data_IF_337282223368
#
_entry.id   IF_337282223368
#
_cell.length_a   1.000
_cell.length_b   1.000
_cell.length_c   1.000
_cell.angle_alpha   90.00
_cell.angle_beta   90.00
_cell.angle_gamma   90.00
#
_symmetry.space_group_name_H-M   'P 1'
#
loop_
_entity.id
_entity.type
_entity.pdbx_description
1 polymer ?
#
# COMPACT_ATOMS: atom_id res chain seq x y z
N UNK A 1 7.72 28.97 -54.72
CA UNK A 1 8.46 28.11 -54.67
C UNK A 1 9.31 28.54 -53.03
N UNK A 2 9.91 29.36 -53.46
CA UNK A 2 10.97 30.11 -52.44
C UNK A 2 9.79 30.66 -50.88
N UNK A 3 8.54 30.28 -50.71
CA UNK A 3 7.92 30.82 -49.41
C UNK A 3 8.17 29.57 -48.96
N UNK A 4 7.74 28.25 -49.90
CA UNK A 4 7.40 26.88 -49.16
C UNK A 4 8.67 26.16 -48.50
N UNK A 5 10.02 26.56 -49.28
CA UNK A 5 11.30 26.62 -48.89
C UNK A 5 11.65 26.84 -47.19
N UNK A 6 11.11 27.96 -47.57
CA UNK A 6 11.12 29.00 -46.14
C UNK A 6 10.79 28.38 -44.90
N UNK A 7 9.02 27.74 -45.53
CA UNK A 7 8.37 27.17 -44.07
C UNK A 7 8.79 25.97 -43.78
N UNK A 8 9.52 25.07 -44.68
CA UNK A 8 10.10 24.12 -44.44
C UNK A 8 11.04 24.09 -43.86
N UNK A 9 12.19 24.88 -43.74
CA UNK A 9 13.35 25.06 -42.95
C UNK A 9 13.44 25.81 -41.38
N UNK A 10 11.90 26.58 -41.79
CA UNK A 10 11.38 26.85 -40.22
C UNK A 10 10.98 25.77 -39.39
N UNK A 11 10.22 24.61 -39.92
CA UNK A 11 9.63 23.71 -39.54
C UNK A 11 10.79 22.85 -39.18
N UNK A 12 11.72 22.34 -39.82
CA UNK A 12 13.23 21.71 -39.13
C UNK A 12 13.96 22.30 -38.28
N UNK A 13 13.71 23.46 -37.92
CA UNK A 13 14.88 24.19 -37.52
C UNK A 13 14.16 23.98 -35.48
N UNK A 14 12.62 24.26 -35.79
CA UNK A 14 11.94 24.31 -35.00
C UNK A 14 11.66 22.99 -34.05
N UNK A 15 11.72 21.66 -34.94
CA UNK A 15 11.33 20.25 -34.88
C UNK A 15 12.83 19.93 -33.95
N UNK A 16 14.19 20.35 -34.88
CA UNK A 16 15.72 20.06 -34.46
C UNK A 16 15.45 21.03 -32.50
N UNK A 17 15.07 22.25 -32.92
CA UNK A 17 15.21 23.11 -31.30
C UNK A 17 14.45 22.08 -30.35
N UNK A 18 12.97 21.68 -30.82
CA UNK A 18 12.12 20.91 -29.60
C UNK A 18 13.24 19.79 -29.33
N UNK A 19 13.48 18.80 -30.19
CA UNK A 19 14.64 17.51 -30.14
C UNK A 19 15.62 17.95 -29.11
N UNK A 20 15.91 19.03 -29.01
CA UNK A 20 17.36 19.47 -28.47
C UNK A 20 16.59 19.93 -26.82
N UNK A 21 15.73 20.72 -26.51
CA UNK A 21 14.94 20.62 -25.77
C UNK A 21 14.24 19.73 -24.67
N UNK A 22 14.19 18.54 -25.85
CA UNK A 22 13.60 17.28 -25.20
C UNK A 22 13.75 16.97 -23.45
N UNK A 23 15.43 16.72 -23.54
CA UNK A 23 16.01 16.28 -22.00
C UNK A 23 16.10 18.01 -21.33
N UNK A 24 15.92 19.44 -21.85
CA UNK A 24 16.15 20.12 -21.11
C UNK A 24 14.51 20.30 -20.41
N UNK A 25 13.53 20.17 -20.83
CA UNK A 25 11.67 19.48 -20.22
C UNK A 25 11.88 18.82 -18.97
N UNK A 26 12.41 19.73 -18.21
CA UNK A 26 12.71 19.16 -16.83
C UNK A 26 11.30 18.52 -16.38
N UNK A 27 10.94 17.00 -16.47
CA UNK A 27 9.55 16.69 -16.20
C UNK A 27 9.23 17.34 -14.65
N UNK A 28 8.00 18.20 -15.28
CA UNK A 28 7.52 19.18 -14.46
C UNK A 28 6.96 18.17 -13.00
N UNK A 29 7.95 18.65 -11.51
CA UNK A 29 8.21 17.70 -10.76
C UNK A 29 6.49 17.36 -10.13
N UNK A 30 6.25 15.48 -10.89
CA UNK A 30 5.39 15.28 -10.83
C UNK A 30 4.62 15.16 -9.13
N UNK A 31 3.31 15.40 -9.19
CA UNK A 31 3.42 15.55 -7.20
C UNK A 31 3.23 14.20 -6.75
N UNK A 32 3.15 13.27 -7.68
CA UNK A 32 3.06 11.67 -7.13
C UNK A 32 3.76 11.38 -6.22
N UNK A 33 5.06 11.72 -5.96
CA UNK A 33 5.90 11.32 -4.83
C UNK A 33 5.83 11.95 -3.50
N UNK A 34 4.91 13.20 -3.86
CA UNK A 34 4.28 13.91 -2.26
C UNK A 34 3.33 13.45 -1.84
N UNK A 35 2.15 13.06 -2.86
CA UNK A 35 1.33 11.90 -2.73
C UNK A 35 1.21 10.97 -1.61
N UNK A 36 2.46 9.79 -2.78
CA UNK A 36 2.86 8.85 -1.86
C UNK A 36 3.33 9.19 -0.21
N UNK A 37 4.25 10.15 -0.02
CA UNK A 37 4.59 10.31 1.25
C UNK A 37 3.50 10.72 2.32
N UNK A 38 1.92 11.71 1.67
CA UNK A 38 1.32 11.97 2.14
C UNK A 38 0.54 10.50 3.00
N UNK A 39 0.12 9.66 2.22
CA UNK A 39 -0.31 8.41 2.26
C UNK A 39 0.62 7.62 3.50
N UNK A 40 1.70 7.40 3.43
CA UNK A 40 2.98 7.27 4.20
C UNK A 40 2.96 7.44 5.39
N UNK A 41 2.74 8.72 5.36
CA UNK A 41 2.25 9.88 6.27
C UNK A 41 1.37 9.45 7.53
N UNK A 42 0.39 9.38 6.72
CA UNK A 42 -1.20 9.08 7.37
C UNK A 42 -1.07 7.76 8.07
N UNK A 43 -0.80 7.11 7.37
CA UNK A 43 -0.86 5.11 7.28
C UNK A 43 0.08 4.87 9.05
N UNK A 44 1.76 5.64 8.88
CA UNK A 44 2.11 5.63 10.09
C UNK A 44 1.76 6.21 11.21
N UNK A 45 0.66 7.37 11.05
CA UNK A 45 -0.46 7.96 12.41
C UNK A 45 -1.15 6.70 12.62
N UNK A 46 -2.07 6.22 11.59
CA UNK A 46 -3.05 5.70 12.16
C UNK A 46 -2.68 4.28 12.36
N UNK A 47 -0.71 3.56 12.25
CA UNK A 47 -0.66 2.79 12.85
C UNK A 47 -0.55 3.24 14.60
N UNK A 48 0.02 4.42 14.54
CA UNK A 48 0.47 4.25 16.16
C UNK A 48 -0.51 4.97 16.88
N UNK A 49 -2.03 5.39 16.48
CA UNK A 49 -3.23 5.49 17.07
C UNK A 49 -3.91 3.78 16.94
N UNK A 50 -3.48 3.39 16.47
CA UNK A 50 -4.36 2.01 16.38
C UNK A 50 -3.80 1.36 17.77
N UNK A 51 -2.29 0.89 17.31
CA UNK A 51 -1.49 0.87 19.06
C UNK A 51 -1.79 1.07 20.07
N UNK A 52 -2.26 2.71 20.52
CA UNK A 52 -2.33 3.07 21.81
C UNK A 52 -3.81 3.10 21.91
N UNK A 53 -5.06 2.31 21.39
CA UNK A 53 -6.28 2.49 21.21
C UNK A 53 -6.49 1.22 21.99
N UNK A 54 -5.39 0.10 21.93
CA UNK A 54 -5.94 -1.62 22.44
C UNK A 54 -5.67 -1.24 24.50
N UNK A 55 -6.45 -1.02 25.02
CA UNK A 55 -6.52 -0.78 26.57
C UNK A 55 -7.58 -1.60 26.90
N UNK A 56 -6.94 -3.08 26.78
CA UNK A 56 -7.93 -4.22 27.33
C UNK A 56 -7.12 -5.30 27.96
N UNK A 57 -7.88 -5.89 29.27
CA UNK A 57 -6.79 -6.97 29.86
C UNK A 57 -6.70 -8.38 29.20
N UNK A 58 -7.36 -8.01 27.61
CA UNK A 58 -6.85 -9.29 26.90
C UNK A 58 -5.19 -10.04 26.69
N UNK A 59 -5.44 -11.66 27.14
CA UNK A 59 -4.12 -11.66 27.15
C UNK A 59 -3.57 -12.38 25.58
N UNK A 60 -4.31 -12.41 24.42
CA UNK A 60 -4.02 -12.76 22.93
C UNK A 60 -4.38 -11.16 22.55
N UNK A 61 -3.25 -11.38 21.13
CA UNK A 61 -3.31 -10.55 20.40
C UNK A 61 -4.59 -9.85 19.59
N UNK A 62 -4.14 -8.74 19.52
CA UNK A 62 -5.26 -7.99 18.54
C UNK A 62 -5.03 -7.80 16.94
N UNK A 63 -5.53 -8.26 16.12
CA UNK A 63 -5.73 -8.49 14.95
C UNK A 63 -6.23 -7.17 13.95
N UNK A 64 -5.42 -6.24 13.18
CA UNK A 64 -6.04 -5.79 11.59
C UNK A 64 -5.80 -6.23 10.45
N UNK A 65 -6.33 -6.13 9.44
CA UNK A 65 -5.73 -6.46 8.01
C UNK A 65 -5.78 -5.11 7.23
N UNK A 66 -5.07 -4.74 6.94
CA UNK A 66 -4.88 -3.04 5.92
C UNK A 66 -5.51 -3.56 4.31
N UNK A 67 -5.83 -3.04 4.05
CA UNK A 67 -6.23 -3.53 2.78
C UNK A 67 -4.74 -2.42 1.54
N UNK A 68 -4.58 -3.33 0.70
CA UNK A 68 -3.39 -2.94 -0.20
C UNK A 68 -4.45 -2.24 -1.52
N UNK A 69 -3.94 -1.37 -1.52
CA UNK A 69 -5.15 -0.69 -2.67
C UNK A 69 -4.12 0.25 -3.49
N UNK A 70 -4.66 -0.03 -5.47
CA UNK A 70 -3.97 1.21 -5.99
C UNK A 70 -4.53 2.88 -6.17
N UNK A 71 -4.31 3.28 -5.10
CA UNK A 71 -4.52 4.72 -4.81
C UNK A 71 -4.47 5.94 -5.65
N UNK A 72 -3.34 5.73 -6.84
CA UNK A 72 -3.15 7.41 -7.71
C UNK A 72 -3.25 6.05 -8.89
N UNK A 73 -4.14 7.21 -10.45
CA UNK A 73 -4.67 6.85 -11.70
C UNK A 73 -3.71 7.18 -12.46
N UNK A 74 -2.60 6.41 -13.28
CA UNK A 74 -1.77 7.08 -14.78
C UNK A 74 -3.13 7.05 -15.71
N UNK A 75 -3.92 8.24 -15.98
CA UNK A 75 -4.42 8.30 -17.41
C UNK A 75 -3.38 8.73 -18.57
N UNK A 76 -4.22 8.06 -19.51
CA UNK A 76 -3.63 8.15 -20.83
C UNK A 76 -3.40 9.66 -21.55
N UNK A 77 -3.53 10.13 -20.76
CA UNK A 77 -2.61 11.57 -21.39
C UNK A 77 -1.99 12.43 -20.02
N UNK A 78 -0.94 12.34 -19.41
CA UNK A 78 -0.19 12.99 -18.57
C UNK A 78 -1.30 13.96 -17.46
N UNK A 79 -2.13 13.55 -17.32
CA UNK A 79 -2.96 14.60 -16.31
C UNK A 79 -3.10 13.30 -15.42
N UNK A 80 -3.00 13.40 -14.00
CA UNK A 80 -3.03 12.33 -13.03
C UNK A 80 -4.25 12.88 -12.66
N UNK A 81 -5.44 12.59 -12.70
CA UNK A 81 -6.68 12.87 -11.43
C UNK A 81 -6.48 11.80 -10.33
N UNK A 82 -6.37 12.27 -9.93
CA UNK A 82 -6.89 11.71 -7.99
C UNK A 82 -8.14 11.37 -7.88
N UNK A 83 -8.56 9.96 -7.67
CA UNK A 83 -9.68 9.50 -7.58
C UNK A 83 -10.92 10.28 -6.98
N UNK A 84 -12.17 10.39 -7.49
CA UNK A 84 -13.63 10.43 -6.93
C UNK A 84 -13.90 10.41 -5.37
N UNK A 85 -13.07 10.72 -4.83
CA UNK A 85 -13.48 11.44 -3.33
C UNK A 85 -14.28 12.55 -3.63
N UNK A 86 -14.69 12.84 -2.94
CA UNK A 86 -15.85 14.36 -2.86
C UNK A 86 -14.88 15.41 -2.21
N UNK A 87 -13.41 14.67 -1.39
CA UNK A 87 -12.34 15.77 -1.68
C UNK A 87 -11.15 14.87 -2.06
N UNK A 88 -10.11 15.56 -3.19
CA UNK A 88 -9.40 15.10 -3.67
C UNK A 88 -8.04 14.57 -2.83
N UNK A 89 -7.90 15.12 -1.22
CA UNK A 89 -6.89 15.13 -0.66
C UNK A 89 -6.95 14.53 0.50
N UNK A 90 -8.07 13.44 0.95
CA UNK A 90 -8.84 12.90 1.87
C UNK A 90 -8.30 10.96 1.49
N UNK A 91 -7.00 10.54 2.02
CA UNK A 91 -6.81 9.24 1.79
C UNK A 91 -7.84 8.59 2.78
N UNK A 92 -8.29 7.38 2.66
CA UNK A 92 -8.80 6.81 2.95
C UNK A 92 -8.16 5.07 3.15
N UNK A 93 -8.78 4.65 4.76
CA UNK A 93 -7.78 3.22 4.77
C UNK A 93 -9.20 1.79 5.07
N UNK A 94 -9.34 1.23 4.52
CA UNK A 94 -9.90 0.33 4.59
C UNK A 94 -9.11 -0.87 5.76
N UNK A 95 -10.14 -0.70 7.12
CA UNK A 95 -9.19 -1.06 7.43
C UNK A 95 -10.17 -2.96 8.16
N UNK A 96 -9.84 -3.87 8.19
CA UNK A 96 -10.73 -4.94 9.14
C UNK A 96 -10.29 -5.51 10.62
N UNK A 97 -10.89 -5.31 11.14
CA UNK A 97 -10.80 -5.78 12.86
C UNK A 97 -11.84 -6.85 13.30
N UNK A 98 -11.31 -7.84 13.91
CA UNK A 98 -12.20 -9.03 14.62
C UNK A 98 -12.62 -8.47 15.91
N UNK A 99 -13.66 -8.45 17.13
CA UNK A 99 -13.89 -8.96 18.12
C UNK A 99 -13.30 -9.81 18.70
N UNK A 100 -13.12 -11.16 18.22
CA UNK A 100 -12.39 -12.61 18.55
C UNK A 100 -10.96 -12.26 18.28
N UNK A 101 -10.30 -12.61 20.00
CA UNK A 101 -8.74 -12.73 19.86
C UNK A 101 -8.32 -13.89 19.53
N UNK A 102 -6.63 -13.01 18.75
CA UNK A 102 -6.27 -14.10 18.33
C UNK A 102 -5.16 -15.05 18.73
N UNK A 103 -4.80 -16.16 19.16
CA UNK A 103 -3.81 -17.27 19.32
C UNK A 103 -2.41 -16.81 19.01
N UNK A 104 -0.95 -16.99 19.51
CA UNK A 104 -0.17 -16.81 18.42
C UNK A 104 0.04 -18.45 18.40
N UNK A 105 -0.28 -18.91 17.50
CA UNK A 105 -0.44 -20.89 17.07
C UNK A 105 0.83 -20.52 16.01
N UNK A 106 2.15 -21.22 16.45
CA UNK A 106 3.32 -20.91 15.21
C UNK A 106 2.97 -22.04 14.45
N UNK A 107 3.07 -21.60 12.77
CA UNK A 107 3.74 -22.18 11.82
C UNK A 107 1.96 -23.27 10.91
N UNK A 108 1.72 -22.46 9.96
CA UNK A 108 0.76 -23.60 8.68
C UNK A 108 -0.63 -23.91 9.04
N UNK A 109 -1.23 -23.00 10.61
CA UNK A 109 -2.72 -23.97 10.21
C UNK A 109 -3.54 -22.21 10.19
N UNK A 110 -3.91 -21.81 9.09
CA UNK A 110 -5.31 -21.15 8.93
C UNK A 110 -5.33 -20.33 10.18
N UNK A 111 -6.19 -19.01 10.26
CA UNK A 111 -6.55 -18.27 10.97
C UNK A 111 -8.06 -18.73 11.41
N UNK A 112 -8.33 -18.53 12.61
CA UNK A 112 -9.28 -19.24 13.12
C UNK A 112 -10.80 -19.28 11.85
N UNK A 113 -11.55 -19.96 11.61
CA UNK A 113 -12.16 -20.42 10.62
C UNK A 113 -13.46 -19.68 10.48
N UNK A 114 -13.71 -19.01 11.57
CA UNK A 114 -14.65 -18.25 11.86
C UNK A 114 -14.89 -16.96 12.36
N UNK A 115 -14.13 -16.55 12.78
CA UNK A 115 -13.49 -14.70 12.76
C UNK A 115 -14.19 -13.98 11.95
N UNK A 116 -15.39 -13.37 12.51
CA UNK A 116 -15.87 -12.28 11.94
C UNK A 116 -15.21 -11.01 11.58
N UNK A 117 -15.28 -10.93 10.66
CA UNK A 117 -13.96 -9.47 10.49
C UNK A 117 -15.08 -8.24 9.82
N UNK A 118 -14.95 -7.01 10.58
CA UNK A 118 -15.37 -5.62 10.25
C UNK A 118 -15.05 -4.91 9.53
N UNK A 119 -15.62 -4.86 8.29
CA UNK A 119 -15.24 -3.83 7.14
C UNK A 119 -15.07 -2.54 7.83
N UNK A 120 -14.01 -1.04 8.09
CA UNK A 120 -13.85 -0.59 8.25
C UNK A 120 -13.19 0.87 7.46
N UNK A 121 -13.58 1.97 7.55
CA UNK A 121 -13.11 3.01 6.35
C UNK A 121 -12.76 4.19 7.68
N UNK A 122 -11.08 4.54 7.48
CA UNK A 122 -10.96 5.38 8.10
C UNK A 122 -10.18 6.34 7.56
N UNK A 123 -10.11 7.55 7.82
CA UNK A 123 -9.59 8.61 7.41
C UNK A 123 -9.44 10.03 8.43
N UNK A 124 -8.08 10.71 8.35
CA UNK A 124 -7.72 11.40 9.28
C UNK A 124 -7.81 12.38 8.43
N UNK A 125 -8.53 13.50 9.69
CA UNK A 125 -9.02 14.67 9.46
C UNK A 125 -7.32 15.88 10.83
N UNK A 126 -6.93 16.92 9.78
CA UNK A 126 -6.59 17.67 10.69
C UNK A 126 -6.42 18.95 10.66
N UNK A 127 -6.88 19.52 12.09
CA UNK A 127 -7.14 20.61 12.48
C UNK A 127 -6.05 21.73 12.61
N UNK A 128 -5.97 22.20 11.05
CA UNK A 128 -5.18 23.44 11.16
C UNK A 128 -4.92 24.41 12.16
N UNK A 129 -4.22 25.12 12.83
CA UNK A 129 -3.35 26.36 13.59
C UNK A 129 -4.56 27.07 14.13
N UNK A 130 -5.18 27.62 12.83
CA UNK A 130 -6.21 28.51 12.64
C UNK A 130 -6.98 28.13 14.15
N UNK A 131 -8.00 26.85 13.99
CA UNK A 131 -8.53 26.72 14.85
C UNK A 131 -8.58 26.37 16.43
N UNK A 132 -6.67 26.01 16.31
CA UNK A 132 -6.72 26.43 18.07
C UNK A 132 -6.55 28.38 18.41
N UNK A 133 -6.49 29.21 17.95
CA UNK A 133 -6.62 30.21 17.96
C UNK A 133 -7.91 31.11 18.31
N UNK A 134 -8.97 30.37 18.03
CA UNK A 134 -10.03 30.42 18.66
C UNK A 134 -11.18 30.12 20.29
N UNK A 135 -10.11 29.74 20.58
CA UNK A 135 -10.05 29.45 21.88
C UNK A 135 -9.20 29.93 23.00
N UNK A 136 -9.39 31.64 23.13
CA UNK A 136 -8.66 32.40 24.35
C UNK A 136 -10.25 33.22 24.28
N UNK A 137 -10.61 34.06 25.26
CA UNK A 137 -11.58 34.67 25.68
C UNK A 137 -10.46 36.18 25.88
N UNK A 138 -11.01 36.49 24.28
CA UNK A 138 -10.71 37.79 24.53
C UNK A 138 -11.50 38.96 24.90
N UNK A 139 -10.89 39.54 26.21
CA UNK A 139 -11.30 40.88 26.81
C UNK A 139 -11.39 41.76 25.83
N UNK A 140 -13.05 42.38 25.39
CA UNK A 140 -13.33 43.61 24.81
C UNK A 140 -12.16 45.06 25.21
N UNK A 141 -11.84 45.73 23.95
CA UNK A 141 -11.92 47.13 23.58
C UNK A 141 -12.32 47.61 22.37
N UNK A 142 -12.94 48.38 22.42
CA UNK A 142 -13.88 48.85 21.27
C UNK A 142 -12.93 49.77 20.43
N UNK A 143 -12.52 48.94 19.35
CA UNK A 143 -12.54 50.40 17.95
C UNK A 143 -12.90 49.82 16.39
N UNK A 144 -13.68 50.51 16.57
CA UNK A 144 -14.54 50.30 15.15
C UNK A 144 -13.53 50.48 13.80
N UNK A 145 -13.64 49.38 13.49
CA UNK A 145 -13.80 49.18 12.07
C UNK A 145 -14.64 48.77 11.50
N UNK A 146 -15.00 49.15 9.91
CA UNK A 146 -16.13 48.84 9.07
C UNK A 146 -15.38 47.37 8.25
N UNK A 147 -15.82 46.81 8.23
CA UNK A 147 -15.84 45.73 6.94
C UNK A 147 -16.91 46.17 5.78
N UNK A 148 -16.34 45.64 4.50
CA UNK A 148 -16.97 45.62 3.12
C UNK A 148 -17.91 43.83 3.22
N UNK A 149 -19.11 44.40 2.83
CA UNK A 149 -20.27 42.86 2.98
C UNK A 149 -19.58 42.37 1.19
N UNK A 150 -18.75 41.52 1.12
CA UNK A 150 -18.83 40.85 -0.20
C UNK A 150 -19.21 39.39 0.00
N UNK A 151 -20.23 39.49 -0.32
CA UNK A 151 -21.42 37.90 0.00
C UNK A 151 -20.82 37.42 -1.42
N UNK A 152 -20.19 36.59 -0.95
CA UNK A 152 -20.01 35.12 -2.00
C UNK A 152 -20.01 34.08 -1.19
N UNK A 153 -20.39 32.62 -1.80
CA UNK A 153 -20.96 31.52 -1.34
C UNK A 153 -20.38 30.95 -0.20
N UNK A 154 -21.15 30.74 0.80
CA UNK A 154 -20.57 30.22 1.93
C UNK A 154 -20.32 28.69 1.46
N UNK A 155 -18.61 28.71 1.56
CA UNK A 155 -17.99 27.31 1.83
C UNK A 155 -18.36 26.52 2.77
N UNK A 156 -19.58 25.80 3.29
CA UNK A 156 -19.18 24.86 3.88
C UNK A 156 -18.07 24.26 4.05
N UNK A 157 -17.02 24.83 5.48
CA UNK A 157 -16.37 24.41 5.73
C UNK A 157 -16.94 23.18 6.59
N UNK A 158 -16.61 21.98 6.33
CA UNK A 158 -17.33 20.53 7.04
C UNK A 158 -16.78 20.38 8.53
N UNK A 159 -17.71 21.11 9.12
CA UNK A 159 -17.81 20.71 10.59
C UNK A 159 -17.97 19.56 10.96
N UNK A 160 -17.28 18.01 10.98
CA UNK A 160 -17.38 16.71 11.26
C UNK A 160 -16.43 16.62 12.59
N UNK A 161 -17.09 17.13 13.45
CA UNK A 161 -17.55 16.50 14.56
C UNK A 161 -18.85 16.68 15.19
N UNK A 162 -19.45 15.93 14.47
CA UNK A 162 -21.20 15.52 15.06
C UNK A 162 -20.87 14.27 15.84
N UNK A 163 -21.31 14.50 16.84
CA UNK A 163 -21.31 13.64 17.96
C UNK A 163 -20.86 11.88 17.97
N UNK A 164 -19.57 11.81 17.29
CA UNK A 164 -19.32 10.64 17.57
C UNK A 164 -17.99 10.45 18.77
N UNK A 165 -18.12 9.40 19.51
CA UNK A 165 -17.39 9.46 20.56
C UNK A 165 -16.09 9.17 20.80
N UNK A 166 -15.20 9.79 21.59
CA UNK A 166 -14.02 9.16 21.42
C UNK A 166 -13.62 7.88 21.72
N UNK A 167 -12.99 7.20 21.23
CA UNK A 167 -12.69 5.84 21.51
C UNK A 167 -11.16 5.38 21.90
N UNK A 168 -11.31 5.28 23.50
CA UNK A 168 -10.34 4.93 24.45
C UNK A 168 -10.08 3.78 24.33
N UNK A 169 -10.52 3.13 24.07
CA UNK A 169 -10.53 1.76 24.13
C UNK A 169 -11.03 0.83 22.86
N UNK A 170 -10.07 0.56 21.69
CA UNK A 170 -10.77 -0.10 20.50
C UNK A 170 -11.47 -2.13 20.78
N UNK A 171 -10.77 -2.59 21.42
CA UNK A 171 -11.23 -3.72 22.03
C UNK A 171 -12.68 -3.55 22.29
N UNK A 172 -12.92 -2.62 23.64
CA UNK A 172 -14.41 -2.65 23.91
C UNK A 172 -15.48 -1.81 22.95
N UNK A 173 -14.89 -0.64 22.25
CA UNK A 173 -15.95 0.05 21.10
C UNK A 173 -15.96 -1.09 20.26
N UNK A 174 -15.06 -2.07 19.86
CA UNK A 174 -15.94 -2.95 18.99
C UNK A 174 -16.16 -3.83 19.01
N UNK A 175 -16.40 -4.41 20.76
CA UNK A 175 -17.27 -5.28 21.25
C UNK A 175 -18.76 -4.90 21.15
N UNK A 176 -18.96 -3.38 21.93
CA UNK A 176 -19.78 -2.69 22.00
C UNK A 176 -20.86 -2.32 20.80
N UNK A 177 -19.69 -1.40 19.89
CA UNK A 177 -21.12 -0.61 19.12
C UNK A 177 -21.68 -1.44 17.05
N UNK A 178 -20.91 -2.41 17.19
CA UNK A 178 -21.24 -3.01 16.05
C UNK A 178 -22.44 -3.32 15.59
N UNK A 179 -23.40 -3.12 16.28
CA UNK A 179 -24.91 -3.43 15.76
C UNK A 179 -25.54 -2.02 15.39
N UNK A 180 -25.33 -0.97 15.54
CA UNK A 180 -26.10 -0.10 15.72
C UNK A 180 -25.86 1.88 15.65
N UNK A 181 -24.35 1.73 14.64
CA UNK A 181 -24.37 3.57 14.21
C UNK A 181 -22.88 2.84 12.81
N UNK A 182 -23.52 4.15 11.83
CA UNK A 182 -22.31 3.99 10.92
C UNK A 182 -20.95 4.60 10.88
N UNK A 183 -20.75 5.33 12.35
CA UNK A 183 -19.85 5.73 12.75
C UNK A 183 -19.03 4.88 14.14
N UNK A 184 -18.28 4.33 13.86
CA UNK A 184 -17.59 3.53 15.51
C UNK A 184 -17.41 4.43 16.36
N UNK A 185 -16.60 5.82 15.96
CA UNK A 185 -16.03 7.05 16.67
C UNK A 185 -14.94 7.80 16.21
N UNK A 186 -13.95 8.08 16.74
CA UNK A 186 -12.70 8.49 16.38
C UNK A 186 -11.24 8.11 17.40
N UNK A 187 -10.03 8.11 17.00
CA UNK A 187 -9.11 8.08 17.60
C UNK A 187 -8.26 8.96 17.39
N UNK A 188 -7.67 9.26 18.71
CA UNK A 188 -6.89 11.10 18.44
C UNK A 188 -5.10 10.61 18.32
N UNK A 189 -4.76 11.26 17.75
CA UNK A 189 -3.30 11.18 17.80
C UNK A 189 -2.29 12.33 17.17
N UNK A 190 -2.79 13.00 18.58
CA UNK A 190 -1.83 14.15 19.28
C UNK A 190 -2.75 15.44 19.24
N UNK A 191 -2.31 16.29 19.70
CA UNK A 191 -3.03 17.92 19.03
C UNK A 191 -3.12 17.94 17.94
N UNK A 192 -4.48 17.87 17.26
CA UNK A 192 -4.62 18.55 16.16
C UNK A 192 -5.55 17.43 14.84
N UNK A 193 -4.78 16.15 15.35
CA UNK A 193 -5.35 15.25 14.41
C UNK A 193 -6.22 13.79 14.99
N UNK A 194 -7.12 13.49 14.20
CA UNK A 194 -8.09 12.35 14.54
C UNK A 194 -8.17 12.12 13.76
N UNK A 195 -8.70 10.69 13.61
CA UNK A 195 -8.97 9.23 12.80
C UNK A 195 -10.72 8.68 12.91
N UNK A 196 -11.37 9.08 12.11
CA UNK A 196 -12.38 8.67 12.66
C UNK A 196 -12.42 7.66 11.54
N UNK A 197 -13.22 6.44 12.20
CA UNK A 197 -13.31 4.89 12.02
C UNK A 197 -15.23 4.90 11.76
N UNK A 198 -15.52 4.99 10.55
CA UNK A 198 -16.71 4.67 10.19
C UNK A 198 -16.49 2.91 9.81
N UNK A 199 -17.86 2.71 9.53
CA UNK A 199 -18.29 1.03 9.64
C UNK A 199 -18.77 1.45 7.74
N UNK A 200 -17.88 0.49 6.74
CA UNK A 200 -18.04 0.31 5.30
C UNK A 200 -19.54 -0.10 5.03
N UNK A 201 -20.35 0.60 3.84
CA UNK A 201 -21.58 0.81 3.83
C UNK A 201 -21.86 -0.60 2.95
N UNK A 202 -20.70 -1.07 2.41
CA UNK A 202 -20.67 -2.13 1.14
C UNK A 202 -20.32 -3.48 1.48
N UNK A 203 -20.76 -4.24 0.98
CA UNK A 203 -22.21 -4.75 1.40
C UNK A 203 -22.30 -5.43 2.81
N UNK A 204 -23.25 -5.45 2.96
CA UNK A 204 -23.53 -6.33 4.85
C UNK A 204 -23.64 -7.43 4.06
N UNK A 205 -22.53 -8.05 4.68
CA UNK A 205 -22.11 -8.96 4.56
C UNK A 205 -20.83 -9.52 3.87
N UNK A 206 -19.88 -9.21 4.59
CA UNK A 206 -18.26 -10.55 4.86
C UNK A 206 -18.95 -11.14 6.07
N UNK A 207 -19.79 -10.75 6.95
CA UNK A 207 -20.29 -11.77 8.47
C UNK A 207 -21.03 -13.25 7.84
N UNK A 208 -21.49 -13.24 6.43
CA UNK A 208 -22.20 -14.59 6.27
C UNK A 208 -21.64 -15.35 5.40
N UNK A 209 -20.48 -15.12 4.20
CA UNK A 209 -19.91 -15.89 3.55
C UNK A 209 -18.42 -15.60 3.27
N UNK A 210 -17.51 -15.39 4.24
CA UNK A 210 -16.65 -15.62 3.94
C UNK A 210 -15.80 -15.87 5.62
N UNK A 211 -14.88 -17.57 5.35
CA UNK A 211 -14.29 -18.38 6.39
C UNK A 211 -13.03 -18.58 6.63
N UNK A 212 -12.96 -18.18 5.64
CA UNK A 212 -10.65 -18.42 4.79
C UNK A 212 -10.13 -17.15 4.70
N UNK A 213 -8.52 -17.11 4.91
CA UNK A 213 -7.90 -16.77 4.72
C UNK A 213 -6.59 -16.99 4.10
N UNK A 214 -6.24 -16.61 2.70
CA UNK A 214 -4.87 -17.82 2.33
C UNK A 214 -4.91 -16.63 2.24
N UNK A 215 -2.74 -17.15 2.41
CA UNK A 215 -1.56 -16.44 1.97
C UNK A 215 -1.21 -16.25 0.24
N UNK A 216 -0.44 -15.44 -0.29
CA UNK A 216 -0.14 -15.23 -1.81
C UNK A 216 0.98 -16.80 -2.16
N UNK A 217 1.38 -17.53 -1.13
CA UNK A 217 2.45 -18.41 -1.33
C UNK A 217 1.15 -19.61 -1.60
N UNK A 218 0.28 -19.61 -0.48
CA UNK A 218 -0.63 -20.94 -1.23
C UNK A 218 -1.43 -20.63 -2.60
N UNK A 219 -1.77 -19.49 -3.07
CA UNK A 219 -2.02 -19.18 -4.36
C UNK A 219 -1.10 -20.04 -5.68
N UNK A 220 0.19 -19.46 -5.15
CA UNK A 220 1.75 -19.71 -6.12
C UNK A 220 1.32 -21.41 -6.11
N UNK A 221 1.84 -21.91 -4.92
CA UNK A 221 2.44 -23.56 -5.18
C UNK A 221 1.01 -24.68 -5.74
N UNK A 222 0.29 -24.10 -5.18
CA UNK A 222 -1.49 -24.84 -5.57
C UNK A 222 -1.05 -25.28 -7.09
N UNK A 223 -0.30 -24.96 -7.79
CA UNK A 223 -0.46 -24.45 -9.42
C UNK A 223 1.14 -25.87 -9.96
N UNK A 224 1.45 -26.36 -8.89
CA UNK A 224 2.89 -27.64 -9.57
C UNK A 224 2.70 -28.55 -9.93
N UNK A 225 1.77 -29.55 -8.86
CA UNK A 225 2.08 -30.65 -9.13
C UNK A 225 0.83 -31.33 -9.89
N UNK A 226 1.46 -32.22 -10.52
CA UNK A 226 0.56 -32.88 -11.77
C UNK A 226 0.14 -34.31 -11.81
N UNK A 227 0.38 -34.98 -10.22
CA UNK A 227 0.20 -36.41 -10.15
C UNK A 227 -1.11 -36.96 -8.82
N UNK A 228 -1.54 -36.01 -8.41
CA UNK A 228 -2.62 -36.64 -7.40
C UNK A 228 -4.12 -36.48 -7.75
N UNK A 229 -4.90 -37.27 -7.95
CA UNK A 229 -6.03 -37.58 -8.25
C UNK A 229 -7.11 -36.83 -7.73
N UNK A 230 -6.65 -35.91 -6.50
CA UNK A 230 -7.64 -35.10 -5.48
C UNK A 230 -7.74 -33.19 -6.37
N UNK A 231 -8.60 -34.07 -8.00
CA UNK A 231 -9.12 -32.78 -8.85
C UNK A 231 -10.09 -31.75 -8.17
N UNK A 232 -10.02 -31.35 -7.31
CA UNK A 232 -11.40 -30.70 -6.48
C UNK A 232 -11.10 -29.51 -5.82
N UNK A 233 -10.06 -28.62 -6.32
CA UNK A 233 -9.90 -27.17 -6.11
C UNK A 233 -8.28 -26.56 -6.38
N UNK A 234 -8.13 -27.33 -7.81
CA UNK A 234 -6.51 -26.46 -8.33
C UNK A 234 -6.95 -24.71 -8.63
N UNK A 235 -7.58 -23.86 -7.56
CA UNK A 235 -7.19 -22.58 -8.37
C UNK A 235 -6.16 -21.88 -8.78
N UNK A 236 -6.21 -21.97 -10.33
CA UNK A 236 -5.02 -21.23 -10.81
C UNK A 236 -5.69 -19.76 -11.32
N UNK A 237 -5.11 -18.74 -10.59
CA UNK A 237 -5.01 -17.33 -10.86
C UNK A 237 -5.00 -16.87 -12.51
N UNK A 238 -5.88 -16.33 -13.21
CA UNK A 238 -5.32 -15.70 -14.54
C UNK A 238 -3.96 -14.83 -14.33
N UNK A 239 -3.55 -14.94 -15.41
CA UNK A 239 -2.30 -13.87 -15.55
C UNK A 239 -2.51 -12.66 -15.52
N UNK A 240 -3.77 -12.11 -15.97
CA UNK A 240 -4.13 -10.68 -15.77
C UNK A 240 -4.58 -10.65 -14.24
N UNK A 241 -5.01 -11.32 -13.02
CA UNK A 241 -5.66 -11.23 -11.97
C UNK A 241 -3.99 -11.09 -11.52
N UNK A 242 -2.98 -12.14 -11.32
CA UNK A 242 -1.64 -12.07 -11.00
C UNK A 242 -0.72 -10.38 -10.99
N UNK A 243 -1.03 -9.90 -12.41
CA UNK A 243 -0.83 -8.80 -13.29
C UNK A 243 -1.14 -7.78 -12.01
N UNK A 244 -2.82 -7.71 -11.93
CA UNK A 244 -3.41 -6.47 -10.95
C UNK A 244 -2.67 -6.71 -9.67
N UNK A 245 -2.44 -8.04 -9.06
CA UNK A 245 -1.92 -8.38 -7.67
C UNK A 245 -0.72 -7.49 -7.72
N UNK A 246 0.04 -7.84 -8.46
CA UNK A 246 1.53 -7.17 -8.66
C UNK A 246 1.67 -5.70 -8.98
N UNK A 247 0.28 -4.92 -9.58
CA UNK A 247 0.32 -3.46 -10.02
C UNK A 247 0.10 -2.94 -8.25
N UNK A 248 -1.13 -3.60 -7.31
CA UNK A 248 -1.07 -3.40 -6.08
C UNK A 248 -0.07 -3.38 -5.21
N UNK A 249 0.95 -4.59 -5.20
CA UNK A 249 1.87 -4.30 -4.26
C UNK A 249 3.03 -3.50 -4.96
N UNK A 250 3.26 -3.54 -6.24
CA UNK A 250 4.28 -2.36 -6.50
C UNK A 250 3.89 -0.58 -5.93
N UNK A 251 2.13 -0.51 -6.20
CA UNK A 251 2.05 0.53 -5.53
C UNK A 251 2.00 0.44 -3.82
N UNK A 252 1.47 -0.97 -3.26
CA UNK A 252 1.74 -0.51 -1.93
C UNK A 252 2.90 -0.02 -1.09
N UNK A 253 4.04 -0.93 -1.85
CA UNK A 253 5.80 -0.11 -1.36
C UNK A 253 5.61 1.36 -1.42
N UNK A 254 5.09 1.85 -2.50
CA UNK A 254 5.70 3.28 -2.55
C UNK A 254 4.59 3.96 -1.14
N UNK A 255 3.49 3.42 -1.13
CA UNK A 255 2.68 4.04 -0.22
C UNK A 255 2.98 3.81 1.63
N UNK A 256 3.78 2.50 1.51
CA UNK A 256 3.40 1.84 2.70
C UNK A 256 5.52 2.04 3.72
N UNK A 257 5.89 1.77 2.55
CA UNK A 257 7.47 2.21 3.43
C UNK A 257 8.28 3.34 3.35
N UNK A 258 9.56 3.36 3.99
CA UNK A 258 9.17 2.42 5.57
C UNK A 258 8.00 2.94 6.24
N UNK A 259 7.53 1.78 6.74
CA UNK A 259 6.14 2.01 8.05
C UNK A 259 6.02 0.77 8.66
N UNK A 260 5.55 1.28 9.65
CA UNK A 260 5.11 -0.01 10.25
C UNK A 260 4.26 -1.12 9.95
N UNK A 261 3.16 -0.81 9.05
CA UNK A 261 2.23 -1.92 8.05
C UNK A 261 2.94 -2.81 7.19
N UNK A 262 4.75 -2.28 6.53
CA UNK A 262 5.44 -3.09 5.73
C UNK A 262 6.04 -3.45 6.19
N UNK A 263 6.69 -4.87 6.67
CA UNK A 263 8.18 -4.89 7.24
C UNK A 263 8.92 -4.75 5.70
N UNK A 264 10.34 -4.55 5.84
CA UNK A 264 11.90 -4.08 5.25
C UNK A 264 11.93 -5.53 4.33
N UNK A 265 11.77 -6.60 4.68
CA UNK A 265 11.45 -8.18 4.10
C UNK A 265 10.22 -8.32 4.12
N UNK A 266 9.88 -7.95 3.44
CA UNK A 266 8.42 -8.72 2.58
C UNK A 266 7.81 -10.03 1.62
N UNK A 267 7.34 -10.70 1.49
CA UNK A 267 7.28 -11.20 0.42
C UNK A 267 6.06 -12.06 0.52
N UNK A 268 5.67 -13.14 -0.21
CA UNK A 268 4.41 -13.83 -0.26
C UNK A 268 3.46 -14.29 0.39
N UNK A 269 4.59 -14.72 1.84
CA UNK A 269 3.83 -14.69 3.32
C UNK A 269 2.84 -13.59 4.07
N UNK A 270 3.41 -12.68 3.70
CA UNK A 270 3.05 -11.37 4.01
C UNK A 270 1.49 -10.70 3.49
N UNK A 271 1.45 -11.29 2.42
CA UNK A 271 0.36 -10.80 1.10
C UNK A 271 -0.65 -11.72 1.46
N UNK A 272 -2.24 -11.40 1.88
CA UNK A 272 -3.42 -12.40 2.03
C UNK A 272 -4.57 -11.55 1.42
N UNK A 273 -5.71 -12.91 1.43
CA UNK A 273 -6.39 -13.09 0.69
C UNK A 273 -7.85 -13.31 1.08
N UNK A 274 -8.78 -12.61 0.91
CA UNK A 274 -10.32 -13.65 1.59
C UNK A 274 -10.70 -14.46 0.65
N UNK A 275 -11.23 -15.38 1.20
CA UNK A 275 -11.77 -16.73 0.63
C UNK A 275 -12.99 -16.68 0.67
N UNK A 276 -13.92 -16.91 0.05
CA UNK A 276 -15.92 -17.37 0.17
C UNK A 276 -16.32 -18.72 0.23
N UNK A 277 -17.45 -18.86 0.95
CA UNK A 277 -17.68 -20.45 1.25
C UNK A 277 -18.14 -20.83 0.00
N UNK A 278 -18.15 -20.50 -1.06
CA UNK A 278 -18.02 -21.29 -2.24
C UNK A 278 -16.95 -21.51 -2.84
N UNK A 279 -15.74 -21.15 -2.26
CA UNK A 279 -14.29 -21.07 -2.83
C UNK A 279 -13.57 -20.38 -3.85
N UNK A 280 -14.62 -18.89 -4.14
CA UNK A 280 -14.18 -17.90 -4.62
C UNK A 280 -13.04 -17.19 -3.87
N UNK A 281 -11.99 -16.77 -4.32
CA UNK A 281 -10.77 -15.96 -3.84
C UNK A 281 -11.24 -14.41 -4.42
N UNK A 282 -10.92 -13.64 -2.95
CA UNK A 282 -11.07 -12.25 -3.43
C UNK A 282 -10.18 -11.45 -3.95
N UNK A 283 -9.76 -11.58 -5.06
CA UNK A 283 -8.00 -11.61 -5.24
C UNK A 283 -7.82 -10.33 -5.65
N UNK A 284 -9.25 -8.92 -5.94
CA UNK A 284 -9.06 -7.85 -6.01
C UNK A 284 -8.78 -7.17 -4.79
N UNK A 285 -8.74 -7.37 -3.26
CA UNK A 285 -8.71 -7.04 -2.08
C UNK A 285 -7.10 -7.40 -1.37
N UNK A 286 -6.36 -7.11 -1.86
CA UNK A 286 -5.30 -7.79 -0.69
C UNK A 286 -5.20 -7.07 0.55
N UNK A 287 -4.78 -7.93 1.39
CA UNK A 287 -4.15 -7.23 2.43
C UNK A 287 -3.03 -7.50 3.42
N UNK A 288 -2.81 -6.79 3.58
CA UNK A 288 -1.37 -7.18 4.95
C UNK A 288 -1.91 -7.13 6.68
N UNK A 289 -1.83 -8.15 7.36
CA UNK A 289 -1.89 -8.70 8.48
C UNK A 289 -1.48 -8.04 9.46
N UNK A 290 -1.43 -7.14 10.48
CA UNK A 290 -1.04 -6.73 12.05
C UNK A 290 -1.60 -7.52 12.75
N UNK A 291 -0.57 -7.64 14.30
CA UNK A 291 -1.07 -8.24 15.70
C UNK A 291 -1.00 -7.13 16.33
N UNK A 292 -1.64 -6.49 17.21
CA UNK A 292 -1.22 -5.35 18.21
C UNK A 292 -1.09 -6.15 19.86
N UNK A 293 -0.48 -5.61 19.80
CA UNK A 293 -0.47 -6.35 21.91
C UNK A 293 -1.50 -5.29 22.56
N UNK A 294 -1.92 -5.25 23.58
CA UNK A 294 -2.69 -4.75 24.67
C UNK A 294 -1.70 -4.14 25.33
N UNK A 295 -1.70 -2.78 25.80
CA UNK A 295 -1.06 -2.02 26.61
C UNK A 295 -1.17 -1.85 28.10
N UNK A 296 -1.92 -3.31 28.79
CA UNK A 296 -2.45 -3.04 30.14
C UNK A 296 -0.94 -4.11 30.59
N UNK A 297 -1.30 -5.22 29.76
CA UNK A 297 0.49 -6.19 29.97
C UNK A 297 1.26 -6.08 30.15
N UNK A 298 1.76 -4.74 29.83
CA UNK A 298 3.17 -4.54 30.14
C UNK A 298 3.50 -4.03 31.53
N UNK A 299 4.02 -5.47 31.92
CA UNK A 299 4.90 -5.18 33.66
C UNK A 299 5.82 -4.40 33.20
N UNK A 300 5.80 -3.26 33.86
CA UNK A 300 7.08 -2.25 34.21
C UNK A 300 7.99 -2.89 33.26
N UNK A 301 8.67 -2.23 33.01
CA UNK A 301 9.72 -2.37 31.91
C UNK A 301 9.78 -0.88 30.74
N UNK A 302 10.50 -0.10 31.28
CA UNK A 302 10.78 1.36 30.56
C UNK A 302 11.44 0.26 29.20
N UNK A 303 10.91 0.09 28.47
CA UNK A 303 11.50 -0.13 26.93
C UNK A 303 11.55 1.02 26.33
N UNK A 304 13.10 1.82 26.37
CA UNK A 304 13.35 2.60 25.41
C UNK A 304 12.63 2.62 24.07
N UNK A 305 12.15 3.43 23.66
CA UNK A 305 11.89 3.42 22.15
C UNK A 305 12.53 2.89 21.40
N UNK A 306 11.82 2.15 20.61
CA UNK A 306 13.16 1.37 19.89
C UNK A 306 14.20 2.29 19.47
N UNK A 307 15.50 1.69 19.84
CA UNK A 307 16.96 2.15 19.50
C UNK A 307 16.78 2.31 18.13
N UNK A 308 16.58 3.25 17.16
CA UNK A 308 16.90 3.40 15.89
C UNK A 308 18.48 2.83 16.28
N UNK A 309 18.35 1.82 15.60
CA UNK A 309 19.76 0.50 15.29
C UNK A 309 20.93 1.86 14.74
N UNK A 310 21.56 2.58 15.04
CA UNK A 310 22.66 3.48 14.20
C UNK A 310 23.62 3.02 14.14
N UNK A 311 23.88 1.27 13.96
CA UNK A 311 24.92 0.52 13.40
C UNK A 311 24.63 -0.03 12.32
N UNK A 312 23.45 -0.04 11.55
CA UNK A 312 23.54 -0.45 10.11
C UNK A 312 23.53 0.83 9.30
N UNK A 313 24.37 0.54 8.21
CA UNK A 313 24.84 0.94 7.02
C UNK A 313 23.21 1.60 6.83
N UNK A 314 22.90 2.88 6.50
CA UNK A 314 21.21 3.40 5.98
C UNK A 314 21.39 3.03 4.82
N UNK A 315 22.12 2.42 3.62
CA UNK A 315 22.39 2.47 2.61
C UNK A 315 21.61 0.86 1.96
N UNK A 316 21.80 0.21 2.88
CA UNK A 316 21.17 -1.32 2.95
C UNK A 316 19.39 -1.31 2.53
N UNK A 317 18.72 -0.81 3.40
CA UNK A 317 17.38 -2.05 3.76
C UNK A 317 16.45 -1.23 2.52
N UNK A 318 16.79 -0.88 1.26
CA UNK A 318 15.30 -0.10 0.65
C UNK A 318 15.79 -1.29 -0.97
N UNK A 319 17.11 -1.74 -0.90
CA UNK A 319 17.50 -2.82 -1.65
C UNK A 319 16.70 -4.29 -1.78
N UNK A 320 16.62 -3.90 -0.32
CA UNK A 320 15.69 -5.45 0.47
C UNK A 320 14.32 -5.34 0.00
N UNK A 321 13.73 -4.34 -0.21
CA UNK A 321 12.33 -4.08 -0.49
C UNK A 321 11.89 -4.04 -1.55
N UNK A 322 12.82 -3.53 -2.62
CA UNK A 322 12.76 -3.35 -3.76
C UNK A 322 13.42 -4.88 -4.45
N UNK A 323 14.51 -5.72 -3.71
CA UNK A 323 14.42 -7.00 -4.06
C UNK A 323 13.36 -7.81 -4.17
N UNK A 324 12.59 -7.94 -3.02
CA UNK A 324 11.55 -8.67 -2.65
C UNK A 324 10.24 -8.00 -3.87
N UNK A 325 9.72 -7.14 -4.01
CA UNK A 325 8.87 -6.51 -4.91
C UNK A 325 9.38 -7.28 -6.82
N UNK A 326 11.15 -7.02 -6.77
CA UNK A 326 11.51 -7.52 -8.05
C UNK A 326 11.03 -9.40 -8.41
N UNK A 327 11.04 -10.24 -6.98
CA UNK A 327 10.76 -11.54 -7.15
C UNK A 327 8.86 -11.77 -7.21
N UNK A 328 8.41 -10.90 -6.39
CA UNK A 328 7.40 -11.06 -6.47
C UNK A 328 6.30 -11.31 -8.11
N UNK A 329 7.21 -9.97 -8.20
CA UNK A 329 6.84 -9.59 -10.25
C UNK A 329 6.72 -10.97 -10.81
N UNK A 330 7.91 -11.66 -10.74
CA UNK A 330 8.87 -12.64 -11.01
C UNK A 330 7.88 -14.11 -10.95
N UNK A 331 7.38 -14.04 -9.47
CA UNK A 331 6.79 -15.51 -9.31
C UNK A 331 5.21 -14.98 -9.51
N UNK A 332 4.50 -13.39 -9.39
CA UNK A 332 3.21 -13.12 -9.89
C UNK A 332 3.03 -13.38 -12.08
N UNK A 333 4.06 -13.54 -12.38
CA UNK A 333 4.04 -13.48 -13.94
C UNK A 333 4.18 -14.73 -14.51
N UNK A 334 4.96 -15.61 -13.84
CA UNK A 334 5.42 -17.15 -13.87
C UNK A 334 4.18 -18.02 -13.35
N UNK A 335 3.59 -17.56 -12.13
CA UNK A 335 2.88 -18.68 -11.35
C UNK A 335 3.71 -19.24 -10.64
N UNK A 336 4.80 -19.25 -10.53
CA UNK A 336 6.32 -20.00 -9.80
C UNK A 336 6.46 -19.57 -8.59
N UNK A 337 7.02 -20.27 -7.52
CA UNK A 337 7.93 -19.50 -6.74
C UNK A 337 9.38 -19.30 -6.76
N UNK A 338 10.36 -18.25 -6.77
CA UNK A 338 11.78 -18.53 -6.28
C UNK A 338 12.12 -19.64 -6.09
N UNK A 339 11.43 -20.52 -4.77
CA UNK A 339 12.19 -21.46 -4.16
C UNK A 339 11.51 -22.64 -5.25
N UNK A 340 10.68 -22.79 -6.49
CA UNK A 340 10.44 -24.34 -6.70
C UNK A 340 11.70 -24.05 -8.54
N UNK A 341 12.79 -23.51 -8.23
CA UNK A 341 13.30 -22.51 -9.81
C UNK A 341 14.53 -23.65 -9.77
N UNK A 342 14.62 -24.87 -10.56
CA UNK A 342 16.00 -25.85 -10.98
C UNK A 342 17.14 -25.32 -10.54
N UNK A 343 17.40 -24.00 -10.95
CA UNK A 343 18.96 -23.42 -10.78
C UNK A 343 19.25 -22.96 -9.79
N UNK A 344 18.11 -22.67 -8.67
CA UNK A 344 18.36 -22.15 -7.13
C UNK A 344 19.35 -23.26 -6.24
N UNK A 345 19.26 -24.02 -6.40
CA UNK A 345 20.56 -25.45 -5.76
C UNK A 345 21.83 -24.90 -6.08
N UNK A 346 22.23 -23.90 -6.76
CA UNK A 346 23.19 -23.34 -7.87
C UNK A 346 23.85 -22.37 -6.45
N UNK A 347 22.78 -21.65 -6.18
CA UNK A 347 23.07 -20.68 -5.21
C UNK A 347 22.80 -20.52 -3.71
N UNK A 348 22.86 -22.36 -2.86
CA UNK A 348 22.79 -22.58 -1.90
C UNK A 348 24.48 -22.31 -1.13
N UNK A 349 24.17 -22.12 0.04
CA UNK A 349 25.16 -22.17 0.90
C UNK A 349 26.16 -23.66 0.51
N UNK A 350 27.23 -23.82 1.32
CA UNK A 350 27.63 -24.94 0.90
C UNK A 350 27.30 -26.15 1.70
N UNK A 351 25.95 -25.95 3.11
CA UNK A 351 25.38 -26.74 3.80
C UNK A 351 23.77 -27.22 3.66
N UNK A 352 24.10 -26.79 2.09
CA UNK A 352 22.82 -26.81 1.21
C UNK A 352 21.32 -25.86 1.89
N UNK A 353 21.66 -24.98 2.77
CA UNK A 353 20.78 -23.87 2.90
C UNK A 353 20.77 -22.60 2.40
N UNK A 354 19.94 -21.77 2.38
CA UNK A 354 19.63 -20.56 2.09
C UNK A 354 21.08 -19.70 2.32
N UNK A 355 21.14 -18.20 1.65
CA UNK A 355 22.46 -17.71 2.83
C UNK A 355 21.62 -16.00 1.90
N UNK A 356 22.74 -15.13 2.26
CA UNK A 356 22.20 -13.49 2.13
C UNK A 356 21.98 -13.18 0.64
N UNK A 357 22.83 -14.42 -0.15
CA UNK A 357 22.73 -13.92 -1.98
C UNK A 357 21.84 -14.55 -2.33
N UNK A 358 21.29 -16.04 -1.93
CA UNK A 358 20.47 -17.33 -2.85
C UNK A 358 19.46 -16.38 -3.38
N UNK A 359 18.52 -15.33 -2.81
CA UNK A 359 17.26 -15.14 -3.20
C UNK A 359 17.75 -13.99 -4.27
N UNK A 360 18.71 -12.95 -4.33
CA UNK A 360 19.51 -12.35 -5.04
C UNK A 360 19.91 -13.16 -6.25
N UNK A 361 20.73 -13.94 -6.17
CA UNK A 361 21.23 -14.74 -7.43
C UNK A 361 20.26 -15.49 -8.13
N UNK A 362 19.28 -16.26 -7.42
CA UNK A 362 17.99 -16.99 -7.77
C UNK A 362 17.40 -16.02 -9.20
N UNK A 363 16.98 -14.97 -8.10
CA UNK A 363 16.47 -13.11 -9.12
C UNK A 363 17.05 -12.93 -10.60
N UNK A 364 18.41 -12.74 -9.93
CA UNK A 364 18.83 -12.46 -11.27
C UNK A 364 18.91 -13.28 -12.51
N UNK A 365 19.24 -14.40 -11.71
CA UNK A 365 19.46 -15.43 -13.16
C UNK A 365 17.82 -16.11 -13.65
N UNK A 366 16.97 -15.78 -12.91
CA UNK A 366 14.83 -15.87 -13.50
C UNK A 366 15.42 -14.42 -14.02
N UNK A 367 15.60 -13.73 -14.04
CA UNK A 367 15.03 -12.21 -14.52
C UNK A 367 15.96 -11.76 -16.28
N UNK A 368 17.38 -12.68 -15.96
CA UNK A 368 17.63 -13.01 -17.69
C UNK A 368 16.97 -13.63 -17.98
N UNK A 369 16.43 -15.24 -17.76
CA UNK A 369 15.23 -16.09 -18.96
C UNK A 369 14.37 -15.23 -19.04
N UNK A 370 13.82 -14.67 -18.38
CA UNK A 370 12.38 -13.57 -18.43
C UNK A 370 12.35 -12.74 -19.65
N UNK A 371 13.50 -12.36 -20.32
CA UNK A 371 14.00 -11.66 -21.49
C UNK A 371 13.03 -12.29 -22.39
N UNK A 372 13.37 -13.95 -22.79
CA UNK A 372 12.99 -15.01 -23.85
C UNK A 372 11.95 -14.91 -23.82
N UNK A 373 11.48 -15.43 -22.37
CA UNK A 373 9.75 -15.77 -22.10
C UNK A 373 8.67 -14.37 -22.15
N UNK A 374 9.15 -13.47 -21.32
CA UNK A 374 8.13 -12.06 -20.99
C UNK A 374 8.36 -11.06 -21.70
N UNK A 375 9.55 -10.94 -22.39
CA UNK A 375 10.04 -10.19 -23.24
C UNK A 375 10.61 -8.81 -22.54
N UNK A 376 11.22 -7.85 -22.98
CA UNK A 376 11.96 -6.62 -23.11
C UNK A 376 11.03 -5.83 -21.43
N UNK A 377 9.60 -5.63 -21.84
CA UNK A 377 9.32 -4.67 -20.61
C UNK A 377 9.48 -5.54 -19.29
N UNK A 378 8.97 -6.82 -19.35
CA UNK A 378 8.98 -7.22 -17.62
C UNK A 378 10.61 -7.75 -17.40
N UNK A 379 11.46 -8.24 -17.90
CA UNK A 379 12.93 -8.13 -18.27
C UNK A 379 13.64 -6.63 -17.48
N UNK A 380 12.94 -5.64 -18.55
CA UNK A 380 13.80 -4.42 -17.42
C UNK A 380 13.58 -3.95 -16.19
N UNK A 381 11.48 -3.75 -15.80
CA UNK A 381 11.21 -3.27 -14.85
C UNK A 381 11.92 -4.46 -13.70
N UNK A 382 11.74 -5.95 -13.67
CA UNK A 382 11.80 -6.72 -12.83
C UNK A 382 13.80 -6.33 -12.76
N UNK A 383 14.74 -6.35 -13.66
CA UNK A 383 15.75 -6.02 -13.62
C UNK A 383 15.84 -4.42 -12.38
N UNK A 384 15.45 -3.54 -12.41
CA UNK A 384 15.47 -2.33 -11.77
C UNK A 384 15.14 -2.78 -10.38
N UNK A 385 14.30 -3.71 -10.48
CA UNK A 385 13.99 -3.83 -8.45
C UNK A 385 14.99 -4.74 -8.30
N UNK A 386 15.32 -5.45 -8.65
CA UNK A 386 16.51 -6.82 -8.54
C UNK A 386 17.64 -5.80 -8.02
N UNK A 387 18.08 -4.87 -9.22
CA UNK A 387 19.63 -4.29 -8.68
C UNK A 387 19.53 -3.14 -8.37
N UNK A 388 18.29 -2.25 -7.49
CA UNK A 388 18.20 -0.76 -7.26
C UNK A 388 18.55 -0.11 -8.44
N UNK A 389 18.36 -0.22 -9.71
CA UNK A 389 19.23 0.28 -10.80
C UNK A 389 17.95 1.62 -11.18
N UNK A 390 17.78 2.21 -10.61
CA UNK A 390 16.77 3.79 -10.71
C UNK A 390 17.82 5.15 -11.23
N UNK A 391 19.19 4.91 -10.71
CA UNK A 391 20.24 6.65 -10.95
C UNK A 391 19.91 6.92 -10.04
N UNK A 392 19.22 7.21 -8.80
CA UNK A 392 18.92 8.06 -8.12
C UNK A 392 19.80 7.74 -7.04
N UNK A 393 20.55 9.41 -6.74
CA UNK A 393 21.38 9.48 -5.65
C UNK A 393 21.29 8.89 -4.31
N UNK A 394 20.38 9.43 -3.98
CA UNK A 394 19.50 7.71 -2.53
C UNK A 394 18.95 6.57 -3.08
N UNK A 395 19.81 5.79 -2.31
CA UNK A 395 18.84 4.58 -2.11
C UNK A 395 17.62 4.49 -0.84
N UNK A 396 16.97 5.78 -0.85
CA UNK A 396 15.93 5.60 0.14
C UNK A 396 14.61 5.82 -0.66
N UNK A 397 13.63 4.94 -0.81
CA UNK A 397 12.00 5.11 -1.16
C UNK A 397 11.66 6.36 0.18
N UNK A 398 12.49 6.45 1.05
CA UNK A 398 11.81 8.10 1.68
C UNK A 398 12.12 9.46 0.93
N UNK A 399 12.88 9.37 -0.34
CA UNK A 399 13.77 10.21 -1.41
C UNK A 399 12.49 10.49 -2.31
N UNK A 400 11.83 11.69 -2.78
CA UNK A 400 11.41 12.30 -3.72
C UNK A 400 11.63 11.41 -4.95
N UNK A 401 12.82 11.25 -5.64
CA UNK A 401 13.76 10.91 -6.75
C UNK A 401 13.50 9.67 -7.24
N UNK A 402 13.66 8.80 -5.90
CA UNK A 402 13.62 7.53 -5.61
C UNK A 402 12.78 6.54 -6.22
N UNK A 403 11.59 7.52 -5.03
CA UNK A 403 10.25 6.84 -5.35
C UNK A 403 9.52 7.61 -6.49
N UNK A 404 9.63 8.88 -7.03
CA UNK A 404 9.31 8.74 -8.74
C UNK A 404 10.09 8.27 -9.59
N UNK A 405 10.96 7.73 -9.50
CA UNK A 405 11.88 6.43 -10.48
C UNK A 405 11.18 5.11 -9.99
N UNK A 406 11.05 4.83 -9.35
CA UNK A 406 10.23 3.59 -8.86
C UNK A 406 8.67 3.56 -9.37
N UNK A 407 7.99 4.76 -9.19
CA UNK A 407 6.47 4.81 -10.01
C UNK A 407 7.29 5.03 -11.44
N UNK A 408 7.89 5.78 -12.06
CA UNK A 408 7.65 6.00 -13.32
C UNK A 408 8.40 4.54 -14.19
N UNK A 409 9.20 3.73 -13.93
CA UNK A 409 9.90 2.68 -14.24
C UNK A 409 9.06 1.52 -13.37
N UNK A 410 8.62 0.84 -12.53
CA UNK A 410 8.27 -0.22 -12.31
C UNK A 410 6.28 0.02 -12.60
N UNK A 411 6.22 0.95 -11.76
CA UNK A 411 4.69 1.07 -11.82
C UNK A 411 3.97 1.28 -13.10
N UNK A 412 4.18 2.25 -13.66
CA UNK A 412 3.65 2.91 -14.90
C UNK A 412 3.93 1.42 -15.88
N UNK A 413 5.19 0.69 -15.88
CA UNK A 413 5.44 -0.22 -16.85
C UNK A 413 4.27 -1.42 -16.63
N UNK A 414 4.11 -1.47 -15.81
CA UNK A 414 3.09 -2.94 -14.78
C UNK A 414 1.68 -2.44 -15.10
N UNK A 415 1.65 -1.32 -15.35
CA UNK A 415 -0.11 -1.05 -15.29
C UNK A 415 -0.06 -0.69 -17.33
N UNK A 416 0.67 -0.54 -18.00
CA UNK A 416 0.81 -1.04 -19.63
C UNK A 416 0.89 -1.90 -19.93
N UNK A 417 1.37 -3.10 -19.44
CA UNK A 417 1.56 -4.61 -19.30
C UNK A 417 -0.29 -4.88 -19.04
N UNK A 418 -0.59 -4.42 -17.96
CA UNK A 418 -1.77 -4.88 -17.73
C UNK A 418 -2.96 -4.74 -18.45
N UNK A 419 -2.60 -3.27 -18.96
CA UNK A 419 -3.91 -2.81 -20.13
C UNK A 419 -3.80 -3.52 -21.40
N UNK A 420 -2.75 -4.37 -21.78
CA UNK A 420 -2.63 -5.17 -22.51
C UNK A 420 -3.42 -6.02 -22.52
N UNK A 421 -4.00 -6.45 -21.07
CA UNK A 421 -5.08 -7.81 -21.34
C UNK A 421 -6.12 -6.72 -21.03
N UNK A 422 -6.45 -6.19 -21.04
CA UNK A 422 -7.59 -5.20 -20.96
C UNK A 422 -8.26 -4.99 -22.22
N UNK A 423 -7.45 -4.18 -23.40
CA UNK A 423 -7.51 -4.26 -24.92
C UNK A 423 -7.68 -5.63 -25.91
N UNK A 424 -7.48 -6.58 -25.11
CA UNK A 424 -7.96 -8.23 -26.21
C UNK A 424 -8.95 -8.77 -25.74
N UNK A 425 -10.59 -8.09 -24.66
CA UNK A 425 -11.43 -8.46 -24.36
C UNK A 425 -12.70 -7.79 -24.57
N UNK A 426 -12.44 -6.37 -25.41
CA UNK A 426 -13.59 -5.55 -26.18
C UNK A 426 -13.01 -5.27 -28.05
#
# INVERSE_FOLDING_TARGET
MGQLEKHNSDIQTLLGNSERLEPMRRKRKSPIPKYFQQIRGQACSLHAALSRAWRCDCSLTHAAKLRLEKRVKSDKMGVVDVVDTQDPNTVKFSVFFSPKLQSESSTETLVPTEAEWYATEITMTESGPDAARKALPSTETDTRRVSFVSSGPKSAASSVIGDAPEIIDLCSALKQNLKCRKTLGYLRDGPGRLHTIDLAAYPQSLSSNMYRVLNLESLLFRSADTSDKSERNKVTLPRRTRLSIAVVLANSLLQLHTGPWLAEKWGKRDIYFFQSSDGTIQTSHPFLLYNFKSNNHTSSSERNPPKLDLGQSPSRGCNSSLLSLGILILELWFNQTIESRPFRKNFLGPDGRENEYTDFNTAQKWQEQAMEEAGLDLHNLTRRCIYCAFGAVSQDLGDDELRGAVYGEVVQPLERLLGRFEDVLA
#
